data_IF_957102681422
#
_entry.id   IF_957102681422
#
_cell.length_a   1.000
_cell.length_b   1.000
_cell.length_c   1.000
_cell.angle_alpha   90.00
_cell.angle_beta   90.00
_cell.angle_gamma   90.00
#
_symmetry.space_group_name_H-M   'P 1'
#
loop_
_entity.id
_entity.type
_entity.pdbx_description
1 polymer ?
#
# COMPACT_ATOMS: atom_id res chain seq x y z
N UNK A 1 18.81 24.02 8.68
CA UNK A 1 17.82 23.88 7.23
C UNK A 1 16.50 23.92 8.42
N UNK A 2 15.89 24.70 7.23
CA UNK A 2 14.25 25.86 7.91
C UNK A 2 13.47 24.62 7.39
N UNK A 3 12.91 23.46 8.36
CA UNK A 3 12.10 22.34 8.27
C UNK A 3 10.58 22.77 7.83
N UNK A 4 10.18 22.58 6.10
CA UNK A 4 9.04 23.36 5.79
C UNK A 4 8.36 22.42 5.54
N UNK A 5 7.18 22.55 5.83
CA UNK A 5 5.69 21.48 5.61
C UNK A 5 5.21 21.39 4.20
N UNK A 6 5.34 20.54 3.64
CA UNK A 6 5.09 19.78 2.36
C UNK A 6 3.90 19.36 2.45
N UNK A 7 3.32 19.89 1.34
CA UNK A 7 1.67 19.28 1.06
C UNK A 7 1.66 18.17 -0.17
N UNK A 8 1.49 17.10 0.11
CA UNK A 8 1.64 15.84 -1.13
C UNK A 8 0.82 14.73 -0.63
N UNK A 9 0.88 13.19 -1.57
CA UNK A 9 0.57 12.09 -1.48
C UNK A 9 1.09 11.21 -0.59
N UNK A 10 0.84 10.94 0.60
CA UNK A 10 1.06 9.53 1.29
C UNK A 10 0.50 8.51 0.78
N UNK A 11 1.86 7.16 0.86
CA UNK A 11 1.24 5.94 -0.18
C UNK A 11 1.82 4.82 1.44
N UNK A 12 0.92 4.12 1.66
CA UNK A 12 0.98 2.72 2.03
C UNK A 12 0.76 1.64 1.70
N UNK A 13 2.20 0.58 0.71
CA UNK A 13 1.53 -0.79 0.32
C UNK A 13 2.13 -1.71 1.40
N UNK A 14 1.07 -2.63 1.56
CA UNK A 14 1.28 -3.20 2.89
C UNK A 14 0.84 -4.98 2.41
N UNK A 15 1.07 -5.67 2.66
CA UNK A 15 1.45 -7.26 2.19
C UNK A 15 0.08 -7.44 3.60
N UNK A 16 -0.91 -7.75 3.04
CA UNK A 16 -2.08 -8.86 3.72
C UNK A 16 -1.43 -9.99 3.99
N UNK A 17 -1.73 -10.37 5.08
CA UNK A 17 -1.83 -12.51 5.16
C UNK A 17 -0.52 -12.73 6.04
N UNK A 18 0.69 -11.31 6.09
CA UNK A 18 2.11 -11.69 6.54
C UNK A 18 2.14 -11.76 7.99
N UNK A 19 1.84 -11.31 8.67
CA UNK A 19 1.65 -12.10 10.34
C UNK A 19 1.18 -13.37 10.27
N UNK A 20 0.35 -13.42 9.52
CA UNK A 20 -0.42 -14.93 9.63
C UNK A 20 0.65 -16.08 8.79
N UNK A 21 1.55 -15.44 8.01
CA UNK A 21 2.43 -16.29 6.97
C UNK A 21 3.37 -16.85 7.97
N UNK A 22 4.21 -15.74 8.06
CA UNK A 22 5.57 -15.53 9.06
C UNK A 22 4.94 -16.82 10.25
N UNK A 23 3.86 -16.72 11.12
CA UNK A 23 3.93 -17.22 12.49
C UNK A 23 3.35 -18.61 12.09
N UNK A 24 3.19 -19.32 10.92
CA UNK A 24 2.79 -20.62 10.49
C UNK A 24 3.76 -21.34 9.47
N UNK A 25 4.84 -20.44 8.94
CA UNK A 25 5.76 -21.28 7.59
C UNK A 25 6.89 -20.56 8.31
N UNK A 26 7.77 -21.55 7.36
CA UNK A 26 9.40 -21.92 7.70
C UNK A 26 9.76 -20.61 7.36
N UNK A 27 11.26 -19.64 8.33
CA UNK A 27 11.07 -18.65 8.69
C UNK A 27 12.22 -18.26 7.20
N UNK A 28 13.16 -19.16 6.98
CA UNK A 28 14.10 -19.08 5.82
C UNK A 28 13.53 -19.12 4.31
N UNK A 29 12.33 -19.53 4.28
CA UNK A 29 11.66 -19.71 3.07
C UNK A 29 10.98 -18.51 3.23
N UNK A 30 9.77 -18.02 4.02
CA UNK A 30 9.14 -17.09 4.30
C UNK A 30 10.06 -15.27 3.89
N UNK A 31 10.97 -15.63 4.46
CA UNK A 31 12.03 -14.21 4.23
C UNK A 31 12.28 -14.08 2.71
N UNK A 32 12.96 -15.50 1.81
CA UNK A 32 13.10 -15.28 0.64
C UNK A 32 12.24 -15.21 -0.22
N UNK A 33 10.71 -15.36 0.02
CA UNK A 33 9.64 -14.78 -0.48
C UNK A 33 9.11 -13.30 -0.45
N UNK A 34 8.89 -12.65 0.65
CA UNK A 34 8.81 -12.08 1.23
C UNK A 34 9.95 -10.68 0.67
N UNK A 35 11.11 -10.80 0.55
CA UNK A 35 12.56 -10.15 0.24
C UNK A 35 11.76 -9.52 -1.48
N UNK A 36 11.67 -10.89 -2.17
CA UNK A 36 11.07 -10.72 -3.32
C UNK A 36 9.79 -9.70 -3.44
N UNK A 37 8.76 -10.02 -3.02
CA UNK A 37 7.71 -9.46 -3.27
C UNK A 37 7.51 -7.94 -2.50
N UNK A 38 8.51 -7.99 -1.51
CA UNK A 38 9.01 -6.11 -0.64
C UNK A 38 10.06 -5.57 -2.50
N UNK A 39 10.64 -6.15 -2.63
CA UNK A 39 11.90 -5.62 -3.99
C UNK A 39 10.62 -5.05 -5.05
N UNK A 40 9.83 -6.20 -5.45
CA UNK A 40 9.00 -5.87 -6.61
C UNK A 40 7.84 -4.45 -6.15
N UNK A 41 7.57 -4.52 -5.24
CA UNK A 41 7.13 -2.73 -4.60
C UNK A 41 7.75 -1.95 -4.71
N UNK A 42 8.63 -1.94 -3.70
CA UNK A 42 9.47 -0.76 -3.75
C UNK A 42 10.21 -0.68 -5.17
N UNK A 43 10.72 -1.61 -6.14
CA UNK A 43 11.16 -1.09 -7.09
C UNK A 43 9.63 -0.27 -8.22
N UNK A 44 9.02 -0.68 -8.11
CA UNK A 44 7.37 -0.59 -9.03
C UNK A 44 6.91 1.07 -8.45
N UNK A 45 6.79 1.25 -7.06
CA UNK A 45 6.56 2.64 -6.18
C UNK A 45 7.81 3.25 -6.32
N UNK A 46 8.78 3.11 -6.30
CA UNK A 46 9.91 3.89 -6.55
C UNK A 46 10.44 4.97 -7.71
N UNK A 47 9.04 4.26 -8.80
CA UNK A 47 9.75 4.99 -10.25
C UNK A 47 8.94 5.86 -10.40
N UNK A 48 8.02 6.70 -8.96
CA UNK A 48 7.08 7.64 -9.14
C UNK A 48 7.11 8.52 -7.62
N UNK A 49 6.96 7.50 -6.54
CA UNK A 49 7.07 8.02 -5.26
C UNK A 49 8.64 7.78 -4.99
N UNK A 50 9.16 8.82 -3.63
CA UNK A 50 10.05 8.83 -2.84
C UNK A 50 9.70 7.57 -1.45
N UNK A 51 10.54 6.51 -1.77
CA UNK A 51 10.46 5.56 -0.41
C UNK A 51 10.87 6.29 0.63
N UNK A 52 10.05 6.29 1.77
CA UNK A 52 10.61 7.02 3.14
C UNK A 52 11.11 5.64 3.82
N UNK A 53 10.65 4.80 3.73
CA UNK A 53 10.95 3.66 4.86
C UNK A 53 10.47 2.17 4.82
N UNK A 54 10.87 1.16 5.21
CA UNK A 54 10.37 0.13 5.10
C UNK A 54 9.54 -0.31 6.63
N UNK A 55 8.24 -0.66 7.00
CA UNK A 55 7.71 -0.94 8.24
C UNK A 55 7.51 -2.61 8.27
N UNK A 56 8.46 -3.47 8.42
CA UNK A 56 7.95 -4.96 8.09
C UNK A 56 7.27 -5.28 6.85
N UNK A 57 5.91 -5.30 6.85
CA UNK A 57 5.99 -5.97 5.59
C UNK A 57 5.01 -4.81 4.76
N UNK A 58 5.01 -3.33 4.86
CA UNK A 58 4.92 -2.64 4.28
C UNK A 58 5.80 -1.60 4.18
N UNK A 59 5.75 -1.08 2.68
CA UNK A 59 6.28 0.56 2.18
C UNK A 59 5.50 1.44 2.14
N UNK A 60 6.32 2.43 2.88
CA UNK A 60 5.59 3.97 3.26
C UNK A 60 6.74 5.06 2.63
N UNK A 61 5.70 5.73 1.53
CA UNK A 61 6.73 6.47 0.34
C UNK A 61 5.50 7.56 0.41
N UNK A 62 6.16 8.60 -0.11
CA UNK A 62 5.45 9.86 -0.26
C UNK A 62 5.85 10.65 -1.60
N UNK A 63 5.10 11.71 -2.14
CA UNK A 63 5.20 12.61 -3.01
C UNK A 63 4.57 13.86 -3.16
N UNK A 64 5.51 15.08 -3.54
CA UNK A 64 4.72 16.02 -3.34
C UNK A 64 4.22 15.96 -4.89
N UNK A 65 2.64 17.10 -4.55
CA UNK A 65 1.72 17.14 -5.37
C UNK A 65 2.03 17.53 -6.75
N UNK A 66 3.24 18.60 -6.74
CA UNK A 66 3.96 18.99 -8.13
C UNK A 66 4.75 18.19 -8.91
N UNK A 67 4.88 16.61 -8.06
CA UNK A 67 6.02 15.59 -9.06
C UNK A 67 4.69 14.94 -9.74
N UNK A 68 3.66 15.02 -9.58
CA UNK A 68 2.43 13.75 -10.20
C UNK A 68 1.56 14.80 -10.62
N UNK A 69 1.59 15.27 -12.21
CA UNK A 69 1.13 15.85 -13.17
C UNK A 69 -0.41 15.46 -13.32
N UNK A 70 -1.07 14.66 -13.04
CA UNK A 70 -2.10 14.25 -12.84
C UNK A 70 -2.70 12.66 -12.10
N UNK A 71 -3.51 12.91 -11.27
CA UNK A 71 -3.81 11.95 -10.19
C UNK A 71 -4.52 10.42 -10.97
N UNK A 72 -4.52 10.34 -12.12
CA UNK A 72 -4.38 9.46 -12.93
C UNK A 72 -2.97 8.37 -12.77
N UNK A 73 -2.07 8.95 -13.03
CA UNK A 73 -0.96 8.19 -12.65
C UNK A 73 -0.52 7.51 -11.28
N UNK A 74 -1.13 8.11 -10.27
CA UNK A 74 -1.18 7.94 -9.00
C UNK A 74 -1.64 6.27 -9.09
N UNK A 75 -3.28 6.16 -9.65
CA UNK A 75 -4.11 5.61 -9.61
C UNK A 75 -3.29 3.89 -10.77
N UNK A 76 -2.92 4.54 -11.72
CA UNK A 76 -2.08 3.85 -12.65
C UNK A 76 -1.02 3.27 -11.86
N UNK A 77 -0.54 3.95 -11.28
CA UNK A 77 1.28 2.97 -9.86
C UNK A 77 0.67 1.92 -9.20
N UNK A 78 -0.97 2.46 -8.71
CA UNK A 78 -1.65 1.46 -7.64
C UNK A 78 -1.72 0.52 -8.52
N UNK A 79 -2.31 0.02 -9.79
CA UNK A 79 -2.73 -0.89 -10.40
C UNK A 79 -1.82 -1.37 -10.62
N UNK A 80 -1.00 -0.83 -11.71
CA UNK A 80 0.69 -1.83 -12.04
C UNK A 80 1.56 -2.30 -10.68
N UNK A 81 1.50 -2.09 -9.79
CA UNK A 81 2.41 -2.30 -8.35
C UNK A 81 1.55 -3.26 -7.94
N UNK A 82 0.20 -3.40 -8.01
CA UNK A 82 -1.04 -4.71 -7.38
C UNK A 82 -0.47 -5.79 -9.07
N UNK A 83 -0.50 -5.75 -10.15
CA UNK A 83 -0.28 -6.43 -11.14
C UNK A 83 0.45 -6.86 -10.43
N UNK A 84 1.90 -6.39 -11.10
CA UNK A 84 3.61 -7.21 -10.52
C UNK A 84 3.55 -7.76 -8.89
N UNK A 85 2.69 -7.08 -8.27
CA UNK A 85 2.91 -7.84 -6.95
C UNK A 85 2.19 -9.29 -7.38
N UNK A 86 1.14 -9.59 -7.75
CA UNK A 86 0.25 -10.87 -7.93
C UNK A 86 1.11 -11.97 -9.31
N UNK A 87 1.69 -11.18 -10.34
CA UNK A 87 2.54 -11.91 -11.15
C UNK A 87 3.45 -12.44 -10.43
N UNK A 88 4.08 -12.06 -9.31
CA UNK A 88 5.79 -12.19 -9.01
C UNK A 88 5.02 -12.95 -7.72
N UNK A 89 3.92 -12.89 -7.24
CA UNK A 89 3.35 -14.38 -5.90
C UNK A 89 3.26 -15.37 -6.80
N UNK A 90 2.60 -15.57 -8.27
CA UNK A 90 2.27 -16.64 -8.89
C UNK A 90 3.51 -17.02 -9.47
N UNK A 91 4.67 -16.47 -9.68
CA UNK A 91 5.58 -17.06 -9.94
C UNK A 91 6.39 -17.76 -9.46
N UNK A 92 6.68 -16.60 -8.06
CA UNK A 92 7.53 -17.83 -7.06
C UNK A 92 6.81 -19.06 -6.50
N UNK A 93 5.08 -18.92 -6.46
CA UNK A 93 4.67 -20.33 -6.18
C UNK A 93 5.07 -21.44 -7.48
N UNK A 94 4.77 -21.17 -8.69
CA UNK A 94 5.00 -22.01 -9.65
C UNK A 94 6.06 -22.45 -9.55
N UNK A 95 7.26 -22.18 -9.26
CA UNK A 95 8.42 -22.46 -9.56
C UNK A 95 9.38 -22.75 -8.10
N UNK A 96 8.56 -22.79 -7.10
CA UNK A 96 8.74 -23.02 -5.43
C UNK A 96 9.35 -25.06 -5.83
N UNK A 97 10.87 -25.21 -5.57
CA UNK A 97 11.72 -26.65 -5.98
C UNK A 97 11.12 -27.33 -4.55
N UNK A 98 10.23 -26.58 -3.18
CA UNK A 98 10.48 -27.19 -2.32
C UNK A 98 8.69 -27.65 -1.91
N UNK A 99 8.16 -28.26 -1.14
CA UNK A 99 6.83 -28.75 -0.76
C UNK A 99 6.54 -27.71 0.82
N UNK A 100 7.42 -27.34 1.05
CA UNK A 100 7.30 -26.49 2.49
C UNK A 100 6.00 -25.62 2.52
N UNK A 101 5.88 -25.71 3.90
CA UNK A 101 4.29 -24.11 4.30
C UNK A 101 4.94 -23.04 3.39
N UNK A 102 5.85 -22.99 3.91
CA UNK A 102 5.93 -21.46 3.21
C UNK A 102 5.56 -21.16 2.01
N UNK A 103 6.19 -21.68 0.77
CA UNK A 103 6.13 -22.04 -0.38
C UNK A 103 4.53 -22.35 -0.64
N UNK A 104 3.75 -23.30 -0.08
CA UNK A 104 2.64 -23.29 -0.28
C UNK A 104 1.37 -22.16 -0.35
N UNK A 105 1.92 -21.47 1.07
CA UNK A 105 1.28 -20.29 1.68
C UNK A 105 1.45 -18.66 0.81
N UNK A 106 2.50 -18.90 0.01
CA UNK A 106 2.65 -17.65 -1.36
C UNK A 106 1.33 -16.97 -1.85
N UNK A 107 0.51 -17.72 -2.63
CA UNK A 107 -0.86 -17.74 -2.98
C UNK A 107 -2.07 -17.09 -1.90
N UNK A 108 -1.55 -16.92 -0.38
CA UNK A 108 -2.77 -16.21 0.56
C UNK A 108 -2.11 -15.38 0.63
N UNK A 109 -0.84 -14.42 -0.02
CA UNK A 109 -0.47 -13.37 0.63
C UNK A 109 -1.05 -12.52 -0.52
N UNK A 110 -1.46 -11.12 -0.16
CA UNK A 110 -2.11 -10.55 -1.04
C UNK A 110 -1.41 -8.69 -0.51
N UNK A 111 -2.01 -7.90 -1.58
CA UNK A 111 -1.44 -6.68 -1.28
C UNK A 111 -2.90 -5.42 -1.30
N UNK A 112 -2.63 -4.30 -0.05
CA UNK A 112 -3.45 -2.92 -0.11
C UNK A 112 -2.74 -1.61 -0.15
N UNK A 113 -3.57 -1.29 -0.42
CA UNK A 113 -3.02 0.16 -0.50
C UNK A 113 -3.87 1.16 -0.01
N UNK A 114 -2.59 2.31 0.53
CA UNK A 114 -3.96 3.31 1.78
C UNK A 114 -3.37 4.32 0.52
N UNK A 115 -4.07 5.41 0.39
CA UNK A 115 -3.69 6.47 -0.09
C UNK A 115 -4.59 8.00 0.27
N UNK A 116 -3.57 8.88 0.83
CA UNK A 116 -4.00 10.12 1.40
C UNK A 116 -3.20 11.25 0.77
N UNK A 117 -4.09 12.15 0.67
CA UNK A 117 -3.41 13.58 0.51
C UNK A 117 -3.10 14.49 1.90
N UNK A 118 -2.33 15.38 2.21
CA UNK A 118 -2.17 15.99 2.99
C UNK A 118 -0.55 16.55 3.81
N UNK A 119 -0.67 17.42 4.98
CA UNK A 119 0.65 17.73 5.40
C UNK A 119 1.71 16.84 5.98
N UNK A 120 3.21 17.33 5.68
CA UNK A 120 4.03 16.63 6.01
C UNK A 120 5.50 17.60 6.77
N UNK A 121 6.17 17.02 7.19
CA UNK A 121 7.21 18.06 7.42
C UNK A 121 8.76 16.78 7.14
N UNK A 122 9.53 16.61 6.28
CA UNK A 122 10.73 15.62 5.97
C UNK A 122 11.66 16.35 7.19
N UNK A 123 11.48 15.42 8.69
CA UNK A 123 12.22 15.72 9.56
C UNK A 123 13.99 14.66 9.43
N UNK A 124 14.92 15.18 10.07
CA UNK A 124 16.40 14.25 10.13
C UNK A 124 16.43 14.12 11.25
N UNK A 125 16.74 12.91 12.65
CA UNK A 125 17.07 13.10 13.81
C UNK A 125 18.43 12.08 13.77
N UNK A 126 19.72 12.32 13.86
CA UNK A 126 20.47 11.46 14.12
C UNK A 126 20.98 11.03 12.58
N UNK A 127 20.82 11.55 11.65
CA UNK A 127 21.22 11.09 10.20
C UNK A 127 20.06 9.99 9.24
N UNK A 128 18.73 9.94 10.40
CA UNK A 128 17.86 9.21 9.89
C UNK A 128 17.06 10.11 9.41
N UNK A 129 16.38 10.41 8.48
CA UNK A 129 15.34 10.64 7.66
C UNK A 129 13.93 10.36 8.16
N UNK A 130 12.73 10.96 8.27
CA UNK A 130 11.35 10.23 8.58
C UNK A 130 10.40 11.77 8.17
N UNK A 131 8.98 11.17 7.75
CA UNK A 131 8.03 11.82 7.84
C UNK A 131 7.32 12.07 9.57
N UNK A 132 6.76 13.47 9.40
CA UNK A 132 6.07 13.85 10.91
C UNK A 132 5.05 15.09 10.65
N UNK A 133 3.74 14.33 10.93
CA UNK A 133 2.23 15.20 10.47
C UNK A 133 1.31 14.46 11.15
N UNK A 134 -0.03 15.01 11.33
CA UNK A 134 -1.18 14.47 11.51
C UNK A 134 -1.67 13.36 10.43
N UNK A 135 -1.35 14.12 9.21
CA UNK A 135 -1.83 13.34 8.16
C UNK A 135 -0.80 11.46 7.85
N UNK A 136 0.93 12.18 8.45
CA UNK A 136 1.28 11.29 8.88
C UNK A 136 1.04 9.90 9.73
N UNK A 137 0.43 10.98 10.64
CA UNK A 137 0.05 9.54 11.47
C UNK A 137 -1.79 8.99 10.96
N UNK A 138 -2.49 9.66 10.44
CA UNK A 138 -3.53 9.17 9.82
C UNK A 138 -3.23 7.61 8.92
N UNK A 139 -2.30 8.16 7.71
CA UNK A 139 -1.72 6.91 7.16
C UNK A 139 -1.98 5.60 7.92
N UNK A 140 -1.23 5.74 8.54
CA UNK A 140 -0.74 4.59 9.48
C UNK A 140 -1.95 4.15 10.73
N UNK A 141 -2.85 4.97 10.66
CA UNK A 141 -4.11 4.52 11.30
C UNK A 141 -4.83 3.69 10.65
N UNK A 142 -5.02 4.03 9.14
CA UNK A 142 -5.92 4.09 8.39
C UNK A 142 -5.37 2.06 7.71
N UNK A 143 -3.82 1.86 8.03
CA UNK A 143 -3.55 0.82 7.96
C UNK A 143 -4.36 -0.37 8.35
N UNK A 144 -4.87 -0.06 9.80
CA UNK A 144 -5.92 -0.85 10.80
C UNK A 144 -7.17 -0.78 10.08
N UNK A 145 -7.43 -0.22 8.69
CA UNK A 145 -8.92 -0.36 8.78
C UNK A 145 -10.01 -1.61 8.77
N UNK A 146 -11.39 -1.36 8.67
CA UNK A 146 -12.41 -2.79 8.86
C UNK A 146 -12.69 -3.09 7.39
N UNK A 147 -11.96 -2.46 6.23
CA UNK A 147 -12.48 -3.21 4.97
C UNK A 147 -12.59 -4.64 4.70
N UNK A 148 -11.41 -5.32 5.45
CA UNK A 148 -10.94 -6.92 5.40
C UNK A 148 -12.64 -7.63 5.71
N UNK A 149 -12.59 -6.70 6.81
CA UNK A 149 -14.03 -7.55 7.72
C UNK A 149 -15.37 -6.67 7.30
N UNK A 150 -15.66 -6.05 6.02
CA UNK A 150 -16.68 -5.48 6.04
C UNK A 150 -16.84 -6.13 4.25
N UNK A 151 -15.98 -6.17 3.69
CA UNK A 151 -15.89 -6.49 2.32
C UNK A 151 -15.58 -8.08 1.85
N UNK A 152 -14.62 -8.57 3.05
CA UNK A 152 -14.10 -10.14 2.56
C UNK A 152 -12.62 -9.43 2.20
N UNK A 153 -12.49 -8.70 1.44
CA UNK A 153 -11.28 -8.48 0.47
C UNK A 153 -9.72 -8.13 1.26
N UNK A 154 -8.84 -8.98 0.25
CA UNK A 154 -7.37 -8.69 1.18
C UNK A 154 -6.50 -7.97 0.49
N UNK A 155 -6.93 -7.89 -0.89
CA UNK A 155 -6.79 -7.46 -1.92
C UNK A 155 -7.28 -5.76 -2.17
N UNK A 156 -6.76 -4.80 -1.64
CA UNK A 156 -7.46 -3.42 -2.14
C UNK A 156 -6.93 -2.08 -2.07
N UNK A 157 -7.33 -1.25 -2.42
CA UNK A 157 -6.92 -0.04 -2.48
C UNK A 157 -8.16 1.29 -1.89
N UNK A 158 -7.40 1.19 -0.54
CA UNK A 158 -8.98 2.87 0.29
C UNK A 158 -7.16 4.07 0.38
N UNK A 159 -8.24 4.76 -0.21
CA UNK A 159 -8.24 6.59 -0.67
C UNK A 159 -9.02 7.53 0.62
N UNK A 160 -8.70 8.16 1.08
CA UNK A 160 -9.13 8.91 1.60
C UNK A 160 -9.83 10.17 0.60
N UNK A 161 -11.07 10.77 1.33
CA UNK A 161 -11.60 11.60 0.46
C UNK A 161 -10.87 12.95 -0.05
N UNK A 162 -10.21 13.15 0.44
CA UNK A 162 -8.75 14.41 0.48
C UNK A 162 -7.81 13.93 -1.13
N UNK A 163 -7.31 12.52 -0.74
CA UNK A 163 -6.55 11.83 -1.53
C UNK A 163 -7.72 12.13 -2.66
N UNK A 164 -8.53 11.34 -3.01
CA UNK A 164 -9.80 10.88 -4.73
C UNK A 164 -9.63 12.67 -5.07
N UNK A 165 -10.04 13.64 -4.09
CA UNK A 165 -10.29 15.28 -4.46
C UNK A 165 -9.43 15.64 -5.57
N UNK A 166 -8.44 15.14 -4.81
CA UNK A 166 -7.02 15.97 -5.02
C UNK A 166 -6.36 15.21 -6.68
N UNK A 167 -6.69 13.83 -6.73
CA UNK A 167 -6.64 13.16 -8.20
C UNK A 167 -7.29 13.68 -8.92
N UNK A 168 -8.76 14.08 -8.81
CA UNK A 168 -9.86 14.63 -9.44
C UNK A 168 -10.47 13.08 -10.15
N UNK A 169 -10.62 12.24 -9.40
CA UNK A 169 -10.69 10.70 -9.53
C UNK A 169 -12.44 10.40 -9.34
N UNK A 170 -13.41 10.12 -10.40
CA UNK A 170 -14.65 10.05 -10.06
C UNK A 170 -14.84 8.46 -8.97
N UNK A 171 -15.60 9.07 -7.91
CA UNK A 171 -15.79 8.38 -6.77
C UNK A 171 -16.89 6.83 -7.23
N UNK A 172 -17.37 6.91 -8.25
CA UNK A 172 -18.57 5.65 -9.13
C UNK A 172 -18.24 4.45 -8.40
N UNK A 173 -16.81 4.66 -8.80
CA UNK A 173 -16.67 2.98 -8.86
C UNK A 173 -15.99 2.41 -7.85
N UNK A 174 -16.23 2.76 -6.52
CA UNK A 174 -15.55 2.83 -5.13
C UNK A 174 -16.56 2.43 -4.37
N UNK A 175 -16.37 1.58 -3.22
CA UNK A 175 -17.47 1.63 -2.41
C UNK A 175 -16.70 2.54 -1.12
N UNK A 176 -18.13 3.36 -0.42
CA UNK A 176 -17.62 4.59 0.21
C UNK A 176 -17.75 3.80 1.87
N UNK A 177 -17.08 4.16 2.51
CA UNK A 177 -17.04 3.76 3.87
C UNK A 177 -16.10 4.93 5.51
N UNK A 178 -16.75 4.47 6.35
CA UNK A 178 -15.88 5.75 7.09
C UNK A 178 -15.17 5.38 8.42
N UNK A 179 -14.07 5.48 8.31
CA UNK A 179 -13.43 5.14 9.61
C UNK A 179 -13.59 6.11 10.71
N UNK A 180 -12.78 5.21 12.11
CA UNK A 180 -12.81 6.50 13.16
C UNK A 180 -12.45 6.04 14.31
N UNK A 181 -10.55 6.53 14.37
CA UNK A 181 -9.83 7.11 15.00
C UNK A 181 -10.10 8.01 16.18
N UNK A 182 -9.49 7.10 17.66
CA UNK A 182 -9.27 8.37 18.80
C UNK A 182 -8.25 9.54 18.28
N UNK A 183 -8.76 10.57 18.92
CA UNK A 183 -7.87 11.83 18.33
C UNK A 183 -7.86 12.67 16.98
N UNK A 184 -8.31 11.86 15.89
CA UNK A 184 -8.27 12.29 14.41
C UNK A 184 -9.73 12.02 13.98
N UNK A 185 -10.99 11.99 14.79
CA UNK A 185 -12.43 11.61 14.21
C UNK A 185 -12.72 10.60 12.97
N UNK A 186 -13.87 11.38 12.38
CA UNK A 186 -14.04 10.30 11.45
C UNK A 186 -13.50 10.82 10.13
N UNK A 187 -13.32 9.99 9.41
CA UNK A 187 -12.35 9.58 7.53
C UNK A 187 -13.09 9.21 6.88
N UNK A 188 -14.02 9.71 6.00
CA UNK A 188 -14.18 9.44 4.73
C UNK A 188 -13.39 8.59 3.53
N UNK A 189 -13.75 7.51 3.65
CA UNK A 189 -12.90 6.70 2.69
C UNK A 189 -13.48 5.99 1.65
N UNK A 190 -12.94 5.59 0.54
CA UNK A 190 -13.49 5.13 -0.53
C UNK A 190 -12.36 3.49 -1.10
N UNK A 191 -13.17 3.02 -1.32
CA UNK A 191 -11.90 1.29 -1.21
C UNK A 191 -12.79 0.96 -2.89
N UNK A 192 -11.31 0.26 -3.42
CA UNK A 192 -11.15 -0.40 -4.57
C UNK A 192 -11.21 -1.74 -4.39
N UNK A 193 -11.79 -3.01 -5.68
CA UNK A 193 -10.94 -4.09 -4.88
C UNK A 193 -10.27 -4.48 -6.28
N UNK A 194 -9.13 -4.99 -5.49
CA UNK A 194 -7.47 -4.69 -6.67
C UNK A 194 -7.86 -6.23 -7.30
N UNK A 195 -8.16 -6.95 -6.77
CA UNK A 195 -8.29 -8.87 -7.14
C UNK A 195 -9.64 -8.33 -8.69
N UNK A 196 -10.60 -7.81 -8.44
CA UNK A 196 -11.85 -7.32 -9.61
C UNK A 196 -10.73 -6.43 -11.06
N UNK A 197 -9.82 -5.51 -10.26
CA UNK A 197 -8.81 -4.64 -11.23
C UNK A 197 -8.10 -5.45 -11.85
N UNK A 198 -7.55 -6.57 -11.03
CA UNK A 198 -6.55 -7.49 -12.04
C UNK A 198 -6.71 -8.40 -12.89
N UNK A 199 -8.27 -8.73 -12.63
CA UNK A 199 -8.99 -9.58 -13.69
C UNK A 199 -9.24 -8.82 -14.79
N UNK A 200 -9.82 -7.38 -14.62
CA UNK A 200 -10.17 -6.93 -15.39
C UNK A 200 -8.75 -6.13 -16.44
N UNK A 201 -7.67 -6.54 -15.89
CA UNK A 201 -6.20 -5.92 -16.67
C UNK A 201 -5.83 -7.28 -17.55
N UNK A 202 -6.30 -8.24 -17.19
CA UNK A 202 -5.57 -9.54 -17.46
C UNK A 202 -6.91 -9.94 -18.33
N UNK A 203 -7.63 -9.31 -18.58
CA UNK A 203 -9.16 -10.13 -19.88
C UNK A 203 -9.67 -11.33 -19.24
N UNK A 204 -9.56 -11.33 -17.75
CA UNK A 204 -10.33 -12.65 -17.39
C UNK A 204 -11.68 -12.40 -16.78
#
# INVERSE_FOLDING_TARGET
>A
MERKTQTGYLVLADISGYTSFVAKTEIEHADIALSYLLETIVEKIGSLLTVSKLEGDAVFCYCAADNIPEGKSLLELVDQTYLEFRDKAQDLYAHATCDCKACKAIPTLDLKFIVHHGDFIIQQVAGIKDLLGTDVNLIHRLSKNHVAEATGWHGYALFTNQGLEKMQTDKKSFIQQTEAYEHLGEVETYVMNMHARYDGMKGV
#
